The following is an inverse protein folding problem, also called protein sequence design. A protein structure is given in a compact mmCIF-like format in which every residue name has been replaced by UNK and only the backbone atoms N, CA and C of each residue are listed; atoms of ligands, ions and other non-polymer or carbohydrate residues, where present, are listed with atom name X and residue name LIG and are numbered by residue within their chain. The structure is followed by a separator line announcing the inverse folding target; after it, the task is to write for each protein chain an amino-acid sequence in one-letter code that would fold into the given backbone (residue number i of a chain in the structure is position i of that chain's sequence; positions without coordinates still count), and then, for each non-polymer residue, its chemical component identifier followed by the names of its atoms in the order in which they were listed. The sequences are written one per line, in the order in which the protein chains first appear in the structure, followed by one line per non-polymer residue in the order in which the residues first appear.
data_IF_468673445727
#
_entry.id   IF_468673445727
#
_cell.length_a   1.000
_cell.length_b   1.000
_cell.length_c   1.000
_cell.angle_alpha   90.00
_cell.angle_beta   90.00
_cell.angle_gamma   90.00
#
_symmetry.space_group_name_H-M   'P 1'
#
loop_
_entity.id
_entity.type
_entity.pdbx_description
1 polymer ?
#
# COMPACT_ATOMS: atom_id res chain seq x y z
N UNK A 1 -6.41 -15.74 30.69
CA UNK A 1 -6.67 -13.68 30.24
C UNK A 1 -5.51 -13.59 29.38
N UNK A 2 -5.56 -13.86 28.01
CA UNK A 2 -4.31 -13.60 26.90
C UNK A 2 -4.27 -12.07 26.95
N UNK A 3 -3.26 -11.67 27.41
CA UNK A 3 -3.05 -10.09 27.11
C UNK A 3 -2.86 -9.99 25.66
N UNK A 4 -3.31 -8.41 25.34
CA UNK A 4 -3.53 -8.03 24.36
C UNK A 4 -2.24 -7.30 23.71
N UNK A 5 -1.25 -7.63 24.45
CA UNK A 5 0.19 -7.52 24.17
C UNK A 5 0.40 -8.22 22.89
N UNK A 6 -0.23 -8.94 22.05
CA UNK A 6 0.21 -9.49 21.13
C UNK A 6 -0.54 -8.99 19.67
N UNK A 7 -1.61 -7.74 19.92
CA UNK A 7 -2.35 -7.17 18.38
C UNK A 7 -1.20 -5.72 18.34
N UNK A 8 -0.45 -6.04 16.87
CA UNK A 8 0.39 -4.83 16.80
C UNK A 8 -0.33 -3.86 16.03
N UNK A 9 -1.58 -4.18 15.69
CA UNK A 9 -2.80 -2.83 15.24
C UNK A 9 -3.63 -3.33 14.89
N UNK A 10 -4.81 -2.25 14.92
CA UNK A 10 -5.83 -2.58 13.75
C UNK A 10 -6.40 -1.20 12.73
N UNK A 11 -7.13 -1.45 12.31
CA UNK A 11 -7.11 -0.60 11.19
C UNK A 11 -8.63 0.44 11.57
N UNK A 12 -8.66 1.65 11.61
CA UNK A 12 -9.84 2.36 12.25
C UNK A 12 -11.16 1.94 11.43
N UNK A 13 -10.92 2.04 10.18
CA UNK A 13 -11.96 1.86 8.65
C UNK A 13 -12.54 0.40 8.50
N UNK A 14 -11.53 -0.64 8.83
CA UNK A 14 -11.76 -1.99 7.91
C UNK A 14 -11.66 -2.13 9.45
N UNK A 15 -12.93 -3.40 9.75
CA UNK A 15 -12.96 -4.35 10.72
C UNK A 15 -11.91 -5.30 10.50
N UNK A 16 -10.65 -5.29 10.52
CA UNK A 16 -9.62 -6.23 10.73
C UNK A 16 -8.18 -5.52 11.18
N UNK A 17 -7.87 -6.39 11.98
CA UNK A 17 -6.38 -6.33 12.75
C UNK A 17 -5.23 -6.89 12.33
N UNK A 18 -4.29 -6.83 12.63
CA UNK A 18 -2.75 -7.28 12.57
C UNK A 18 -2.10 -7.94 14.03
N UNK A 19 -1.98 -8.81 13.73
CA UNK A 19 -0.92 -9.74 15.22
C UNK A 19 0.33 -10.55 14.72
N UNK A 20 1.32 -9.94 15.22
CA UNK A 20 2.75 -11.37 15.39
C UNK A 20 1.76 -12.21 16.57
N UNK A 21 1.19 -13.66 16.09
CA UNK A 21 0.81 -15.20 16.50
C UNK A 21 1.92 -16.33 16.79
N UNK A 22 1.36 -16.99 17.33
CA UNK A 22 2.70 -18.42 17.42
C UNK A 22 1.12 -18.99 16.85
N UNK A 23 1.84 -20.13 16.35
CA UNK A 23 0.77 -20.95 15.74
C UNK A 23 -0.95 -21.17 17.01
N UNK A 24 -0.58 -21.85 18.03
CA UNK A 24 -1.42 -21.60 19.04
C UNK A 24 -2.46 -20.52 19.49
N UNK A 25 -1.81 -19.43 19.01
CA UNK A 25 -2.79 -17.94 19.32
C UNK A 25 -3.42 -17.66 18.08
N UNK A 26 -2.53 -17.98 16.42
CA UNK A 26 -3.88 -18.57 15.65
C UNK A 26 -4.92 -19.52 15.70
N UNK A 27 -4.53 -20.33 16.19
CA UNK A 27 -5.90 -21.36 16.51
C UNK A 27 -7.00 -20.87 17.24
N UNK A 28 -6.05 -20.25 18.38
CA UNK A 28 -7.46 -19.74 19.61
C UNK A 28 -8.10 -18.36 18.50
N UNK A 29 -7.57 -17.40 17.93
CA UNK A 29 -8.27 -16.51 17.23
C UNK A 29 -8.92 -17.08 16.77
N UNK A 30 -9.05 -17.89 15.32
CA UNK A 30 -9.56 -18.36 14.52
C UNK A 30 -10.85 -18.98 15.06
N UNK A 31 -10.57 -19.34 16.42
CA UNK A 31 -11.90 -20.17 16.99
C UNK A 31 -12.79 -18.85 17.51
N UNK A 32 -12.94 -17.73 17.33
CA UNK A 32 -13.60 -16.80 18.25
C UNK A 32 -14.84 -16.89 17.06
N UNK A 33 -16.16 -16.45 17.62
CA UNK A 33 -17.23 -16.05 16.74
C UNK A 33 -17.37 -15.15 16.04
N UNK A 34 -16.67 -14.11 16.14
CA UNK A 34 -16.62 -12.94 15.95
C UNK A 34 -15.86 -12.85 14.88
N UNK A 35 -14.41 -13.77 14.96
CA UNK A 35 -13.39 -13.88 13.88
C UNK A 35 -14.10 -14.78 12.65
N UNK A 36 -13.94 -13.76 11.55
CA UNK A 36 -14.75 -14.33 10.15
C UNK A 36 -13.41 -15.29 9.13
N UNK A 37 -12.01 -15.22 9.90
CA UNK A 37 -11.19 -15.25 9.21
C UNK A 37 -9.89 -14.98 9.33
N UNK A 38 -8.92 -15.87 9.38
CA UNK A 38 -7.31 -15.30 9.79
C UNK A 38 -6.45 -16.17 8.48
N UNK A 39 -5.60 -14.97 7.86
CA UNK A 39 -4.38 -14.94 6.55
C UNK A 39 -3.33 -14.83 7.33
N UNK A 40 -2.16 -15.75 7.09
CA UNK A 40 -0.58 -15.27 7.32
C UNK A 40 -0.61 -13.70 6.48
N UNK A 41 -0.06 -13.08 6.67
CA UNK A 41 0.72 -12.02 5.51
C UNK A 41 1.50 -12.91 4.50
N UNK A 42 1.73 -12.05 3.55
CA UNK A 42 2.44 -12.60 2.06
C UNK A 42 2.98 -11.54 1.70
N UNK A 43 4.29 -11.69 1.02
CA UNK A 43 4.63 -10.73 0.15
C UNK A 43 4.09 -10.63 -1.38
N UNK A 44 3.86 -8.82 -1.86
CA UNK A 44 3.10 -8.42 -2.83
C UNK A 44 4.36 -8.53 -4.29
N UNK A 45 4.34 -8.99 -5.41
CA UNK A 45 5.34 -8.58 -6.37
C UNK A 45 4.81 -7.03 -6.95
N UNK A 46 6.14 -7.05 -7.45
CA UNK A 46 5.92 -5.69 -8.34
C UNK A 46 5.79 -6.11 -9.81
N UNK A 47 5.20 -5.21 -10.08
CA UNK A 47 4.41 -5.34 -11.89
C UNK A 47 4.93 -4.28 -12.38
N UNK A 48 6.00 -3.52 -12.61
CA UNK A 48 6.38 -2.03 -13.56
C UNK A 48 6.93 -1.78 -14.09
N UNK A 49 7.44 -3.01 -15.43
CA UNK A 49 8.06 -3.18 -16.74
C UNK A 49 7.06 -2.42 -17.96
N UNK A 50 6.07 -3.19 -17.58
CA UNK A 50 4.84 -2.58 -18.80
C UNK A 50 4.08 -1.68 -18.68
N UNK A 51 3.74 -1.00 -17.38
CA UNK A 51 2.56 -0.13 -17.35
C UNK A 51 2.39 0.80 -18.06
N UNK A 52 3.46 1.76 -18.29
CA UNK A 52 3.36 2.75 -19.04
C UNK A 52 2.87 2.51 -20.70
N UNK A 53 3.33 1.72 -21.31
CA UNK A 53 2.90 1.06 -22.91
C UNK A 53 1.78 0.46 -22.23
N UNK A 54 1.16 -0.32 -21.44
CA UNK A 54 -0.12 -0.89 -21.42
C UNK A 54 -1.05 0.05 -21.26
N UNK A 55 -0.90 1.07 -20.49
CA UNK A 55 -2.12 1.74 -20.36
C UNK A 55 -2.11 3.15 -20.85
N UNK A 56 -0.99 3.40 -22.04
CA UNK A 56 -0.99 4.39 -23.36
C UNK A 56 -0.75 5.82 -22.62
N UNK A 57 -0.37 5.28 -21.53
CA UNK A 57 0.01 7.34 -20.49
C UNK A 57 0.47 8.29 -21.41
N UNK A 58 1.52 7.89 -22.36
CA UNK A 58 1.86 8.74 -23.31
C UNK A 58 0.93 9.56 -24.12
N UNK A 59 -0.23 8.35 -24.80
CA UNK A 59 -1.23 9.20 -25.78
C UNK A 59 -2.01 10.33 -24.71
N UNK A 60 -2.75 9.94 -23.43
CA UNK A 60 -3.21 10.94 -22.76
C UNK A 60 -2.18 12.00 -22.28
N UNK A 61 -0.83 11.59 -22.45
CA UNK A 61 0.20 13.44 -21.79
C UNK A 61 -0.03 13.85 -23.15
N UNK A 62 -0.29 13.28 -24.17
CA UNK A 62 0.10 14.39 -25.68
C UNK A 62 -1.57 14.55 -25.78
N UNK A 63 -2.18 14.71 -24.96
CA UNK A 63 -3.12 14.89 -25.71
C UNK A 63 -4.09 14.35 -26.79
N UNK A 64 -3.65 12.76 -27.68
CA UNK A 64 -3.63 12.69 -28.67
C UNK A 64 -5.23 12.06 -28.73
N UNK A 65 -6.25 12.49 -29.92
CA UNK A 65 -7.60 11.51 -29.45
C UNK A 65 -8.44 11.98 -28.36
N UNK A 66 -7.94 12.84 -27.85
CA UNK A 66 -9.32 13.60 -26.27
C UNK A 66 -9.65 15.04 -26.95
N UNK A 67 -10.80 15.00 -26.69
CA UNK A 67 -11.73 15.99 -27.11
C UNK A 67 -11.05 17.55 -26.48
N UNK A 68 -10.86 17.38 -25.36
CA UNK A 68 -9.83 18.40 -24.32
C UNK A 68 -8.71 17.78 -23.60
N UNK A 69 -7.99 18.51 -23.81
CA UNK A 69 -6.48 18.08 -22.60
C UNK A 69 -6.82 17.76 -21.50
N UNK A 70 -6.57 16.57 -20.28
CA UNK A 70 -6.88 16.18 -19.24
C UNK A 70 -5.48 17.04 -18.09
N UNK A 71 -5.49 17.82 -17.34
CA UNK A 71 -4.66 18.74 -16.40
C UNK A 71 -4.63 17.65 -14.96
N UNK A 72 -5.66 16.60 -14.82
CA UNK A 72 -5.90 16.42 -13.67
C UNK A 72 -6.32 17.46 -12.06
N UNK A 73 -6.17 18.61 -12.62
CA UNK A 73 -6.05 19.78 -11.29
C UNK A 73 -7.33 19.41 -10.45
N UNK A 74 -8.11 19.04 -10.91
CA UNK A 74 -9.20 18.94 -9.77
C UNK A 74 -9.41 17.39 -8.87
N UNK A 75 -8.41 16.80 -9.29
CA UNK A 75 -8.09 15.19 -8.93
C UNK A 75 -6.76 15.27 -7.71
N UNK A 76 -7.33 14.53 -6.67
CA UNK A 76 -5.90 14.20 -5.95
C UNK A 76 -5.76 12.43 -6.22
N UNK A 77 -4.93 12.28 -6.35
CA UNK A 77 -4.53 11.04 -6.85
C UNK A 77 -3.34 10.26 -5.29
N UNK A 78 -3.65 9.36 -5.08
CA UNK A 78 -2.66 8.34 -3.86
C UNK A 78 -1.95 7.16 -4.32
N UNK A 79 -1.02 7.16 -4.66
CA UNK A 79 0.38 6.03 -5.10
C UNK A 79 0.53 5.35 -3.88
N UNK A 80 0.39 4.05 -3.90
CA UNK A 80 0.99 3.18 -2.66
C UNK A 80 1.99 2.48 -3.28
N UNK A 81 3.11 2.90 -3.13
CA UNK A 81 4.48 2.29 -3.55
C UNK A 81 5.62 2.46 -2.66
N UNK A 82 6.85 1.70 -3.35
CA UNK A 82 7.97 1.79 -2.97
C UNK A 82 8.58 3.63 -2.23
N UNK A 83 7.66 4.36 -2.96
CA UNK A 83 7.83 5.96 -2.81
C UNK A 83 8.55 6.85 -3.92
N UNK A 84 8.54 8.07 -3.49
CA UNK A 84 8.99 8.60 -4.35
C UNK A 84 10.17 9.71 -4.33
N UNK A 85 11.01 10.12 -5.38
CA UNK A 85 11.51 11.16 -5.47
C UNK A 85 10.86 12.87 -5.37
N UNK A 86 10.45 13.58 -4.22
CA UNK A 86 9.71 14.78 -3.91
C UNK A 86 10.59 15.59 -4.13
N UNK A 87 12.09 15.97 -4.42
CA UNK A 87 12.78 17.05 -5.13
C UNK A 87 12.93 17.16 -6.82
N UNK A 88 12.19 15.90 -7.45
CA UNK A 88 12.38 15.89 -8.68
C UNK A 88 11.64 16.85 -8.96
N UNK A 89 11.92 17.88 -9.91
CA UNK A 89 11.89 18.83 -10.79
C UNK A 89 10.43 19.00 -11.80
N UNK A 90 10.24 17.97 -12.21
CA UNK A 90 8.67 17.38 -12.54
C UNK A 90 7.66 17.19 -11.69
N UNK A 91 8.31 16.98 -10.09
CA UNK A 91 6.84 16.40 -9.11
C UNK A 91 6.84 17.57 -7.61
N UNK A 92 8.00 18.26 -8.03
CA UNK A 92 7.97 18.95 -6.56
C UNK A 92 6.83 19.96 -6.48
N UNK A 93 6.46 20.60 -7.67
CA UNK A 93 5.00 21.40 -7.83
C UNK A 93 3.59 20.77 -7.52
N UNK A 94 3.59 19.50 -7.67
CA UNK A 94 2.30 18.58 -7.69
C UNK A 94 2.01 17.99 -6.60
N UNK A 95 3.33 17.42 -5.25
CA UNK A 95 3.54 16.46 -4.34
C UNK A 95 3.02 17.14 -3.67
N UNK A 96 2.03 16.59 -3.40
CA UNK A 96 0.90 17.30 -1.56
C UNK A 96 1.53 16.83 -0.74
N UNK A 97 1.92 15.12 -0.17
CA UNK A 97 2.54 14.79 0.85
C UNK A 97 3.37 13.94 0.52
N UNK A 98 4.18 13.15 0.88
CA UNK A 98 5.31 12.03 0.92
C UNK A 98 4.99 11.38 2.23
N UNK A 99 4.30 10.47 2.24
CA UNK A 99 3.95 9.61 3.75
C UNK A 99 4.40 8.00 3.85
N UNK A 100 4.97 8.16 4.75
CA UNK A 100 5.49 6.21 4.77
C UNK A 100 4.87 5.42 5.40
N UNK A 101 4.02 4.41 5.75
CA UNK A 101 4.02 3.42 6.59
C UNK A 101 5.21 3.21 7.79
N UNK A 102 4.62 3.29 8.91
CA UNK A 102 5.36 2.90 10.00
C UNK A 102 4.89 1.90 10.40
N UNK A 103 5.61 1.12 11.68
CA UNK A 103 5.02 -0.29 12.67
C UNK A 103 4.24 -1.15 12.23
N UNK A 104 4.65 -1.76 10.84
CA UNK A 104 4.29 -3.06 10.31
C UNK A 104 5.44 -3.78 10.78
N UNK A 105 4.82 -5.10 11.68
CA UNK A 105 5.78 -6.24 12.19
C UNK A 105 6.50 -6.80 10.92
N UNK A 106 7.90 -6.58 11.02
CA UNK A 106 8.57 -7.65 10.23
C UNK A 106 7.96 -7.29 8.26
N UNK A 107 7.99 -6.15 7.48
CA UNK A 107 8.31 -6.37 6.47
C UNK A 107 10.32 -6.18 6.53
N UNK A 108 11.17 -6.75 6.86
CA UNK A 108 12.36 -6.76 6.74
C UNK A 108 13.50 -5.71 6.46
N UNK A 109 13.66 -4.96 7.81
CA UNK A 109 14.81 -3.63 7.07
C UNK A 109 15.99 -4.59 6.02
N UNK A 110 16.08 -5.55 5.55
CA UNK A 110 16.73 -6.16 4.26
C UNK A 110 16.45 -4.77 3.31
N UNK A 111 17.06 -4.67 2.91
CA UNK A 111 16.82 -3.91 0.84
C UNK A 111 17.26 -4.99 0.13
N UNK A 112 16.45 -5.41 -0.50
CA UNK A 112 16.37 -6.24 -1.91
C UNK A 112 17.71 -5.24 -2.96
N UNK A 113 18.68 -5.23 -2.37
CA UNK A 113 19.70 -4.57 -3.51
C UNK A 113 20.35 -6.02 -3.75
N UNK A 114 20.06 -6.01 -5.39
CA UNK A 114 21.04 -6.57 -6.24
C UNK A 114 21.68 -4.79 -7.06
#
# INVERSE_FOLDING_TARGET
MLSLDALVGQFDVLPMAYAELTGPLIETVAGWSEVRYVSANYELEYHNDDARADTRAGTVQAGTGLDTAYTGSNAHTVVIDSGIDGAHPDLEDTLRANLQYVGIPAVTDDPLWW
#
